data_IF_239980808527
#
_entry.id   IF_239980808527
#
_cell.length_a   1.000
_cell.length_b   1.000
_cell.length_c   1.000
_cell.angle_alpha   90.00
_cell.angle_beta   90.00
_cell.angle_gamma   90.00
#
_symmetry.space_group_name_H-M   'P 1'
#
loop_
_entity.id
_entity.type
_entity.pdbx_description
1 polymer ?
#
# COMPACT_ATOMS: atom_id res chain seq x y z
N UNK A 1 7.33 38.62 -26.38
CA UNK A 1 8.61 38.52 -27.72
C UNK A 1 8.41 36.70 -27.56
N UNK A 2 9.80 36.78 -28.41
CA UNK A 2 9.80 35.11 -29.24
C UNK A 2 10.25 34.10 -27.60
N UNK A 3 11.51 34.85 -26.77
CA UNK A 3 12.28 34.35 -25.93
C UNK A 3 11.09 34.30 -24.84
N UNK A 4 9.81 35.46 -24.46
CA UNK A 4 9.29 34.97 -23.39
C UNK A 4 8.13 33.73 -23.72
N UNK A 5 8.06 34.02 -25.01
CA UNK A 5 7.10 32.81 -25.45
C UNK A 5 7.57 31.25 -25.16
N UNK A 6 9.19 31.01 -25.59
CA UNK A 6 9.94 29.92 -25.48
C UNK A 6 10.18 29.61 -24.51
N UNK A 7 10.05 30.48 -23.41
CA UNK A 7 10.21 30.20 -21.59
C UNK A 7 8.88 29.81 -21.38
N UNK A 8 8.41 30.57 -21.96
CA UNK A 8 6.97 29.98 -20.95
C UNK A 8 6.35 28.52 -21.51
N UNK A 9 6.35 28.38 -22.90
CA UNK A 9 6.75 26.96 -23.31
C UNK A 9 7.12 26.03 -22.54
N UNK A 10 8.07 26.06 -22.34
CA UNK A 10 9.04 25.15 -21.78
C UNK A 10 9.03 25.28 -20.33
N UNK A 11 8.81 26.06 -19.75
CA UNK A 11 8.62 26.12 -18.33
C UNK A 11 6.83 25.29 -17.40
N UNK A 12 6.20 25.32 -18.83
CA UNK A 12 4.97 25.04 -18.53
C UNK A 12 4.68 23.59 -18.40
N UNK A 13 5.93 22.93 -18.66
CA UNK A 13 5.63 21.31 -17.65
C UNK A 13 6.09 21.16 -16.64
N UNK A 14 6.05 21.88 -15.61
CA UNK A 14 6.15 21.93 -14.14
C UNK A 14 4.68 22.72 -13.21
N UNK A 15 4.60 21.69 -12.66
CA UNK A 15 3.63 22.44 -11.55
C UNK A 15 4.23 23.33 -10.81
N UNK A 16 5.53 22.97 -10.05
CA UNK A 16 5.77 23.94 -9.24
C UNK A 16 7.08 24.31 -10.16
N UNK A 17 7.45 25.64 -9.81
CA UNK A 17 8.82 26.20 -10.56
C UNK A 17 9.72 27.14 -9.66
N UNK A 18 11.25 26.54 -9.71
CA UNK A 18 12.10 27.64 -8.85
C UNK A 18 13.25 27.53 -9.94
N UNK A 19 14.39 28.61 -9.59
CA UNK A 19 15.18 28.73 -9.99
C UNK A 19 16.30 28.05 -10.72
N UNK A 20 16.31 27.16 -9.78
CA UNK A 20 17.10 25.59 -10.61
C UNK A 20 16.44 24.89 -11.36
N UNK A 21 15.22 24.87 -11.43
CA UNK A 21 14.46 23.78 -12.42
C UNK A 21 13.94 24.73 -13.72
N UNK A 22 13.81 25.83 -13.49
CA UNK A 22 13.93 26.75 -14.63
C UNK A 22 15.12 27.07 -15.42
N UNK A 23 16.18 27.12 -14.68
CA UNK A 23 17.81 27.55 -15.42
C UNK A 23 17.61 25.66 -16.34
N UNK A 24 17.44 24.85 -15.73
CA UNK A 24 17.65 23.36 -16.15
C UNK A 24 17.01 23.46 -17.44
N UNK A 25 15.58 23.87 -17.55
CA UNK A 25 14.54 22.93 -18.29
C UNK A 25 14.59 24.36 -19.37
N UNK A 26 14.74 25.38 -19.06
CA UNK A 26 15.01 26.51 -20.07
C UNK A 26 16.14 26.89 -20.57
N UNK A 27 17.59 26.12 -19.97
CA UNK A 27 18.68 27.03 -20.55
C UNK A 27 19.34 28.21 -20.25
N UNK A 28 18.24 28.60 -19.75
CA UNK A 28 18.65 30.55 -19.11
C UNK A 28 19.40 30.27 -17.48
N UNK A 29 20.19 30.73 -16.95
CA UNK A 29 20.67 30.82 -15.86
C UNK A 29 20.21 32.32 -15.06
N UNK A 30 19.43 32.74 -15.33
CA UNK A 30 18.43 33.77 -14.38
C UNK A 30 17.20 33.55 -13.90
N UNK A 31 16.63 31.89 -13.44
CA UNK A 31 15.38 31.98 -13.61
C UNK A 31 14.54 32.29 -13.10
N UNK A 32 15.00 32.83 -11.69
CA UNK A 32 14.79 33.59 -10.79
C UNK A 32 14.42 34.96 -10.87
N UNK A 33 15.15 35.34 -11.63
CA UNK A 33 14.62 37.03 -12.29
C UNK A 33 13.72 36.73 -12.87
N UNK A 34 14.08 35.69 -13.80
CA UNK A 34 12.72 35.71 -15.28
C UNK A 34 11.37 35.28 -14.80
N UNK A 35 11.37 34.72 -13.56
CA UNK A 35 9.88 34.13 -12.94
C UNK A 35 9.17 35.60 -12.45
N UNK A 36 10.26 36.45 -12.12
CA UNK A 36 10.11 38.16 -10.99
C UNK A 36 9.75 39.08 -11.83
N UNK A 37 9.93 38.76 -13.61
CA UNK A 37 9.82 39.62 -14.47
C UNK A 37 8.23 39.17 -15.32
N UNK A 38 8.25 38.09 -15.34
CA UNK A 38 6.87 37.33 -16.02
C UNK A 38 5.83 37.45 -14.92
N UNK A 39 5.73 37.77 -13.29
CA UNK A 39 4.84 38.06 -12.40
C UNK A 39 4.90 39.49 -12.66
N UNK A 40 5.87 40.30 -12.66
CA UNK A 40 5.00 41.91 -12.50
C UNK A 40 4.73 42.20 -13.95
N UNK A 41 4.38 41.71 -15.40
CA UNK A 41 3.82 41.11 -16.58
C UNK A 41 2.44 40.88 -16.58
N UNK A 42 2.35 40.38 -14.92
CA UNK A 42 0.90 39.73 -15.09
C UNK A 42 0.50 38.70 -15.69
N UNK A 43 1.55 37.82 -16.21
CA UNK A 43 0.87 36.68 -16.79
C UNK A 43 0.89 35.60 -16.16
N UNK A 44 -0.20 35.75 -15.03
CA UNK A 44 -1.34 34.67 -15.12
C UNK A 44 -0.14 33.56 -13.76
N UNK A 45 1.40 34.31 -13.26
CA UNK A 45 2.53 33.54 -12.35
C UNK A 45 2.10 34.12 -11.25
N UNK A 46 2.16 32.85 -10.19
CA UNK A 46 1.42 33.08 -8.68
C UNK A 46 3.03 32.47 -7.73
N UNK A 47 2.88 33.15 -6.80
CA UNK A 47 3.91 32.73 -5.64
C UNK A 47 3.54 31.65 -4.83
N UNK A 48 4.04 30.72 -4.31
CA UNK A 48 3.46 29.48 -3.40
C UNK A 48 3.78 29.65 -1.97
N UNK A 49 4.95 30.30 -1.91
CA UNK A 49 5.47 30.24 -0.27
C UNK A 49 5.77 32.14 -0.31
N UNK A 50 5.81 32.31 1.11
CA UNK A 50 6.42 33.34 1.22
C UNK A 50 7.54 34.27 1.25
N UNK A 51 8.31 33.38 0.99
CA UNK A 51 9.85 33.11 0.89
C UNK A 51 9.89 33.97 -0.65
N UNK A 52 9.09 33.80 -1.37
CA UNK A 52 9.47 33.86 -2.92
C UNK A 52 10.10 33.14 -3.82
N UNK A 53 10.48 31.94 -2.86
CA UNK A 53 11.24 31.07 -3.97
C UNK A 53 10.60 29.90 -5.11
N UNK A 54 8.98 29.72 -4.87
CA UNK A 54 8.67 28.86 -5.46
C UNK A 54 7.18 29.44 -6.20
N UNK A 55 6.82 29.00 -7.34
CA UNK A 55 6.22 29.87 -8.21
C UNK A 55 5.05 28.73 -8.88
N UNK A 56 4.02 29.08 -9.40
CA UNK A 56 3.12 28.69 -10.55
C UNK A 56 2.41 29.25 -11.19
N UNK A 57 2.40 28.47 -12.59
CA UNK A 57 1.06 28.95 -13.43
C UNK A 57 -0.37 28.75 -12.55
N UNK A 58 -1.36 29.86 -12.84
CA UNK A 58 -2.16 29.72 -13.03
C UNK A 58 -3.12 28.73 -13.34
N UNK A 59 -3.79 27.73 -13.23
CA UNK A 59 -4.13 26.41 -13.65
C UNK A 59 -4.80 26.42 -14.85
N UNK A 60 -5.91 26.92 -15.57
CA UNK A 60 -6.08 27.23 -16.45
C UNK A 60 -5.01 28.24 -17.75
N UNK A 61 -3.94 28.82 -17.34
CA UNK A 61 -2.94 29.05 -18.13
C UNK A 61 -1.82 28.04 -18.60
N UNK A 62 -1.46 27.27 -17.40
CA UNK A 62 -0.04 26.21 -16.93
C UNK A 62 -1.58 25.04 -18.54
N UNK A 63 -2.46 25.43 -18.21
CA UNK A 63 -3.51 23.75 -19.14
C UNK A 63 -2.79 24.54 -20.36
N UNK A 64 -3.25 25.57 -20.89
CA UNK A 64 -3.41 26.13 -22.01
C UNK A 64 -1.86 26.34 -22.14
N UNK A 65 -0.96 26.25 -22.02
CA UNK A 65 0.64 26.53 -22.16
C UNK A 65 1.20 24.76 -22.49
N UNK A 66 1.00 24.20 -21.47
CA UNK A 66 1.23 22.59 -21.81
C UNK A 66 0.61 21.91 -23.07
N UNK A 67 -0.59 22.41 -23.78
CA UNK A 67 -1.51 22.40 -24.75
C UNK A 67 -0.62 22.94 -25.96
N UNK A 68 -0.13 23.63 -25.62
CA UNK A 68 0.84 24.31 -27.27
C UNK A 68 2.30 23.97 -26.68
N UNK A 69 2.96 23.84 -25.82
CA UNK A 69 3.70 23.22 -25.71
C UNK A 69 3.83 21.56 -26.38
N UNK A 70 2.71 20.77 -25.70
CA UNK A 70 2.89 19.56 -26.89
C UNK A 70 2.94 19.80 -28.46
N UNK A 71 2.37 20.98 -28.85
CA UNK A 71 2.15 20.87 -30.64
C UNK A 71 3.51 21.65 -31.03
N UNK A 72 4.13 22.82 -30.53
CA UNK A 72 5.00 23.47 -30.82
C UNK A 72 6.22 22.82 -30.21
N UNK A 73 6.56 21.93 -29.48
CA UNK A 73 8.14 21.76 -28.87
C UNK A 73 7.90 20.26 -29.11
N UNK A 74 6.98 19.39 -29.66
CA UNK A 74 6.71 18.23 -29.71
C UNK A 74 8.28 17.07 -29.74
N UNK A 75 9.04 17.54 -30.47
CA UNK A 75 10.48 16.81 -30.46
C UNK A 75 11.38 17.31 -29.76
N UNK A 76 11.46 18.61 -28.59
CA UNK A 76 11.99 18.78 -27.90
C UNK A 76 11.62 18.01 -26.27
N UNK A 77 10.34 17.86 -25.70
CA UNK A 77 9.54 17.46 -24.62
C UNK A 77 10.35 16.23 -23.71
N UNK A 78 10.94 15.25 -24.51
CA UNK A 78 11.99 14.48 -24.15
C UNK A 78 13.02 14.56 -23.24
N UNK A 79 13.54 16.01 -24.05
CA UNK A 79 14.53 16.89 -23.42
C UNK A 79 14.37 17.36 -22.22
N UNK A 80 13.05 18.49 -22.53
CA UNK A 80 12.91 18.49 -21.24
C UNK A 80 12.21 18.31 -20.02
N UNK A 81 11.46 17.47 -20.43
CA UNK A 81 11.21 16.25 -19.40
C UNK A 81 12.60 15.96 -18.48
N UNK A 82 13.41 15.05 -19.52
CA UNK A 82 14.76 14.66 -18.70
C UNK A 82 15.22 15.92 -17.76
N UNK A 83 15.56 17.17 -18.09
CA UNK A 83 16.33 17.95 -17.85
C UNK A 83 15.21 18.35 -16.34
N UNK A 84 14.14 18.55 -16.57
CA UNK A 84 13.49 18.42 -15.20
C UNK A 84 13.22 17.22 -14.15
N UNK A 85 13.33 15.90 -14.74
CA UNK A 85 13.81 14.84 -13.48
C UNK A 85 14.95 14.85 -12.93
N UNK A 86 16.03 15.06 -13.41
CA UNK A 86 17.68 15.10 -12.79
C UNK A 86 17.46 16.39 -12.37
N UNK A 87 17.01 17.80 -12.32
CA UNK A 87 16.47 18.47 -11.28
C UNK A 87 15.83 18.66 -10.16
N UNK A 88 14.64 17.96 -10.53
CA UNK A 88 14.09 17.54 -9.25
C UNK A 88 14.40 16.46 -8.50
N UNK A 89 15.32 15.46 -8.49
CA UNK A 89 16.28 14.03 -8.55
C UNK A 89 17.70 15.05 -7.84
N UNK A 90 18.41 16.20 -8.18
CA UNK A 90 18.95 16.83 -7.49
C UNK A 90 18.85 17.69 -6.15
N UNK A 91 17.65 18.04 -6.12
CA UNK A 91 16.88 18.84 -5.20
C UNK A 91 15.98 17.79 -3.87
N UNK A 92 16.36 16.12 -4.31
CA UNK A 92 15.54 15.32 -3.00
C UNK A 92 14.09 15.06 -3.38
N UNK A 93 13.54 15.45 -4.72
CA UNK A 93 11.87 15.30 -4.72
C UNK A 93 11.67 13.51 -6.29
N UNK A 94 11.89 12.75 -5.59
CA UNK A 94 11.75 11.40 -6.53
C UNK A 94 10.69 11.32 -7.04
N UNK A 95 9.55 11.60 -6.71
CA UNK A 95 8.63 11.57 -6.96
C UNK A 95 8.18 12.52 -8.55
N UNK A 96 8.13 13.81 -7.67
CA UNK A 96 8.28 14.70 -8.88
C UNK A 96 9.19 14.25 -10.39
N UNK A 97 10.87 14.02 -10.11
CA UNK A 97 11.79 13.11 -10.80
C UNK A 97 11.31 11.82 -11.96
N UNK A 98 10.22 11.31 -11.04
CA UNK A 98 9.32 9.51 -11.63
C UNK A 98 8.54 10.40 -12.90
N UNK A 99 7.94 11.33 -12.56
CA UNK A 99 6.76 12.07 -13.50
C UNK A 99 7.09 12.07 -14.87
N UNK A 100 8.69 13.11 -14.11
CA UNK A 100 8.89 13.56 -15.99
C UNK A 100 9.70 12.92 -16.51
N UNK A 101 10.29 11.93 -15.69
CA UNK A 101 11.22 10.67 -16.49
C UNK A 101 10.10 9.58 -17.00
N UNK A 102 8.73 9.60 -16.80
CA UNK A 102 7.68 8.60 -17.41
C UNK A 102 7.65 9.59 -18.36
N UNK A 103 7.30 10.97 -18.29
CA UNK A 103 6.94 12.01 -19.86
C UNK A 103 7.90 12.02 -20.85
N UNK A 104 8.86 11.60 -20.30
CA UNK A 104 10.67 11.40 -21.13
C UNK A 104 10.51 10.24 -22.23
N UNK A 105 9.89 9.13 -21.65
CA UNK A 105 9.98 7.79 -22.24
C UNK A 105 11.36 7.56 -21.87
N UNK A 106 11.71 7.91 -20.75
CA UNK A 106 13.15 7.31 -20.34
C UNK A 106 13.50 6.72 -19.54
N UNK A 107 13.18 4.99 -20.32
CA UNK A 107 13.54 3.95 -19.43
C UNK A 107 14.89 3.82 -18.49
N UNK A 108 15.49 4.47 -18.92
CA UNK A 108 17.05 4.02 -18.28
C UNK A 108 17.14 4.99 -16.68
N UNK A 109 16.96 6.09 -16.76
CA UNK A 109 16.64 7.23 -15.35
C UNK A 109 15.35 7.06 -14.85
N UNK A 110 14.29 6.29 -15.39
CA UNK A 110 12.98 5.91 -14.55
C UNK A 110 13.46 4.35 -13.97
N UNK A 111 14.41 3.51 -14.31
CA UNK A 111 14.99 2.26 -13.55
C UNK A 111 16.06 2.60 -12.49
N UNK A 112 16.65 3.89 -12.81
CA UNK A 112 17.78 4.59 -11.66
C UNK A 112 17.57 4.82 -10.16
N UNK A 113 16.11 5.67 -10.91
CA UNK A 113 15.49 6.37 -9.91
C UNK A 113 14.37 5.14 -8.66
N UNK A 114 13.95 4.37 -9.46
CA UNK A 114 13.36 3.18 -8.44
C UNK A 114 14.40 2.34 -7.39
N UNK A 115 15.55 2.20 -8.45
CA UNK A 115 16.76 1.38 -7.57
C UNK A 115 17.04 2.43 -6.22
N UNK A 116 17.12 3.60 -5.99
CA UNK A 116 17.72 4.42 -5.13
C UNK A 116 16.49 4.87 -4.43
N UNK A 117 15.25 4.90 -4.62
CA UNK A 117 14.37 5.63 -3.88
C UNK A 117 13.14 5.26 -3.86
N UNK A 118 12.74 3.55 -4.59
CA UNK A 118 11.36 3.24 -4.72
C UNK A 118 10.89 2.73 -3.37
N UNK A 119 11.57 1.90 -2.30
CA UNK A 119 11.18 2.27 -0.71
C UNK A 119 10.85 3.18 0.00
N UNK A 120 11.81 4.20 -0.24
CA UNK A 120 11.03 5.70 0.27
C UNK A 120 9.77 5.75 -0.32
N UNK A 121 9.32 5.82 -2.02
CA UNK A 121 7.94 5.86 -2.53
C UNK A 121 6.40 4.67 -1.93
N UNK A 122 7.56 3.73 -1.61
CA UNK A 122 6.38 2.53 -1.11
C UNK A 122 5.90 2.82 0.05
N UNK A 123 7.14 3.29 1.45
CA UNK A 123 6.91 3.15 2.69
C UNK A 123 5.64 4.76 3.05
N UNK A 124 6.30 5.51 1.76
CA UNK A 124 5.04 7.02 1.97
C UNK A 124 3.78 6.99 1.19
N UNK A 125 3.63 5.58 0.98
CA UNK A 125 2.16 5.20 0.17
C UNK A 125 1.87 5.32 -1.09
N UNK A 126 2.55 6.07 -2.00
CA UNK A 126 2.62 6.25 -3.63
C UNK A 126 2.38 5.57 -4.38
N UNK A 127 2.10 4.31 -4.25
CA UNK A 127 2.09 2.84 -4.76
C UNK A 127 1.27 3.05 -5.64
N UNK A 128 0.41 3.68 -6.48
CA UNK A 128 0.14 3.70 -7.86
C UNK A 128 0.96 4.66 -8.47
N UNK A 129 1.92 5.56 -8.73
CA UNK A 129 2.71 6.25 -9.01
C UNK A 129 4.06 5.22 -9.34
N UNK A 130 4.21 4.53 -8.26
CA UNK A 130 5.27 3.19 -8.36
C UNK A 130 4.88 2.06 -9.48
N UNK A 131 3.76 1.81 -9.37
CA UNK A 131 2.71 0.32 -10.29
C UNK A 131 2.86 1.26 -11.97
N UNK A 132 2.62 2.42 -11.99
CA UNK A 132 3.03 2.88 -13.23
C UNK A 132 4.47 3.17 -13.89
N UNK A 133 5.30 3.32 -12.87
CA UNK A 133 6.55 3.16 -12.79
C UNK A 133 6.76 2.06 -13.45
N UNK A 134 6.35 0.83 -12.58
CA UNK A 134 7.10 -0.55 -12.97
C UNK A 134 6.98 -1.19 -14.13
N UNK A 135 5.03 -0.45 -14.55
CA UNK A 135 4.78 -0.92 -15.98
C UNK A 135 5.17 -0.48 -17.00
N UNK A 136 5.64 0.58 -17.05
CA UNK A 136 6.77 1.75 -17.96
C UNK A 136 8.19 0.65 -18.25
N UNK A 137 8.63 0.12 -17.21
CA UNK A 137 9.80 -0.61 -17.69
C UNK A 137 9.58 -1.65 -18.30
N UNK A 138 10.25 -1.90 -19.22
CA UNK A 138 10.28 -3.24 -20.05
C UNK A 138 10.77 -4.58 -19.12
N UNK A 139 10.45 -5.41 -19.59
CA UNK A 139 10.33 -6.67 -18.38
C UNK A 139 11.70 -7.44 -18.91
N UNK A 140 12.62 -7.11 -19.47
CA UNK A 140 14.16 -7.21 -19.48
C UNK A 140 15.13 -6.66 -18.62
N UNK A 141 14.49 -5.67 -18.77
CA UNK A 141 15.03 -4.36 -17.30
C UNK A 141 14.72 -4.88 -15.99
N UNK A 142 13.49 -5.02 -16.14
CA UNK A 142 13.15 -6.45 -14.36
C UNK A 142 13.92 -6.94 -14.41
N UNK A 143 14.35 -8.44 -15.51
CA UNK A 143 15.34 -9.10 -15.31
C UNK A 143 16.62 -8.99 -15.06
N UNK A 144 17.01 -7.83 -15.37
CA UNK A 144 18.55 -7.61 -15.35
C UNK A 144 18.69 -6.88 -14.00
N UNK A 145 17.19 -6.69 -13.31
CA UNK A 145 17.54 -6.03 -11.85
C UNK A 145 16.37 -6.52 -10.79
N UNK A 146 16.84 -8.03 -10.34
CA UNK A 146 15.63 -8.56 -9.66
C UNK A 146 15.15 -7.99 -8.57
N UNK A 147 15.84 -6.54 -7.85
CA UNK A 147 15.37 -5.98 -6.73
C UNK A 147 13.67 -5.14 -7.22
N UNK A 148 13.70 -5.08 -8.65
CA UNK A 148 12.17 -4.10 -8.95
C UNK A 148 11.17 -5.12 -9.75
N UNK A 149 11.92 -6.52 -9.70
CA UNK A 149 10.70 -7.96 -9.76
C UNK A 149 10.16 -8.09 -8.37
N UNK A 150 11.29 -8.16 -7.18
CA UNK A 150 10.83 -7.66 -5.98
C UNK A 150 9.75 -7.35 -5.40
N UNK A 151 10.36 -5.89 -5.42
CA UNK A 151 9.60 -5.08 -5.52
C UNK A 151 8.40 -4.92 -6.04
N UNK A 152 8.01 -5.27 -7.22
CA UNK A 152 6.56 -5.39 -7.99
C UNK A 152 5.59 -6.35 -7.14
N UNK A 153 6.35 -7.27 -6.54
CA UNK A 153 5.64 -8.42 -6.11
C UNK A 153 5.14 -8.14 -4.53
N UNK A 154 6.24 -7.23 -4.07
CA UNK A 154 5.54 -6.21 -2.86
C UNK A 154 4.21 -5.46 -2.76
N UNK A 155 4.45 -4.59 -3.91
CA UNK A 155 3.46 -3.87 -4.52
C UNK A 155 2.22 -4.59 -4.26
N UNK A 156 2.80 -6.12 -5.23
CA UNK A 156 1.35 -6.61 -5.67
C UNK A 156 0.67 -7.10 -4.15
N UNK A 157 1.92 -7.00 -2.98
CA UNK A 157 1.17 -8.13 -2.09
C UNK A 157 0.57 -7.33 -1.02
N UNK A 158 1.06 -5.90 -1.02
CA UNK A 158 0.51 -4.67 -0.54
C UNK A 158 -0.72 -4.47 -0.80
N UNK A 159 -1.20 -4.62 -1.87
CA UNK A 159 -2.45 -4.82 -2.78
C UNK A 159 -3.36 -6.01 -2.51
N UNK A 160 -3.25 -6.67 -1.75
CA UNK A 160 -3.72 -8.15 -1.88
C UNK A 160 -4.04 -8.96 -3.02
N UNK A 161 -3.12 -8.70 -3.97
CA UNK A 161 -3.15 -9.05 -5.45
C UNK A 161 -2.36 -10.61 -5.56
N UNK A 162 -2.93 -11.22 -4.10
CA UNK A 162 -1.97 -13.05 -4.09
C UNK A 162 -1.71 -13.99 -5.29
N UNK A 163 -2.76 -14.09 -5.98
CA UNK A 163 -2.32 -14.60 -7.31
C UNK A 163 -1.68 -14.15 -8.69
N UNK A 164 -1.15 -12.89 -8.65
CA UNK A 164 -0.25 -12.35 -9.49
C UNK A 164 1.06 -12.29 -9.15
N UNK A 165 1.01 -12.18 -7.68
CA UNK A 165 2.31 -12.71 -6.68
C UNK A 165 2.97 -13.82 -7.45
N UNK A 166 2.22 -14.89 -6.93
CA UNK A 166 2.31 -16.00 -6.96
C UNK A 166 2.80 -16.47 -8.80
N UNK A 167 2.19 -15.73 -9.68
CA UNK A 167 2.21 -15.66 -11.02
C UNK A 167 3.70 -15.16 -11.70
N UNK A 168 3.91 -13.87 -11.06
CA UNK A 168 5.41 -12.82 -10.93
C UNK A 168 6.27 -13.87 -10.67
N UNK A 169 6.52 -14.96 -9.20
CA UNK A 169 7.26 -15.30 -8.82
C UNK A 169 7.77 -16.61 -9.37
N UNK A 170 6.93 -16.99 -10.06
CA UNK A 170 7.20 -18.48 -10.85
C UNK A 170 7.80 -18.10 -12.34
N UNK A 171 7.38 -16.98 -12.74
CA UNK A 171 8.16 -16.68 -13.97
C UNK A 171 9.62 -15.76 -13.93
N UNK A 172 9.59 -14.92 -12.61
CA UNK A 172 11.21 -14.81 -12.30
C UNK A 172 11.99 -15.79 -11.94
N UNK A 173 11.68 -17.08 -11.54
CA UNK A 173 12.11 -18.71 -11.11
C UNK A 173 12.61 -18.60 -12.32
N UNK A 174 12.50 -18.88 -13.11
CA UNK A 174 11.86 -19.32 -14.66
C UNK A 174 12.99 -18.63 -14.91
N UNK A 175 13.20 -17.46 -15.14
CA UNK A 175 13.77 -16.53 -15.91
C UNK A 175 15.33 -16.20 -15.64
N UNK A 176 14.90 -15.70 -13.61
CA UNK A 176 16.28 -15.21 -13.57
C UNK A 176 17.08 -16.44 -12.98
N UNK A 177 18.66 -16.55 -13.01
CA UNK A 177 19.05 -17.53 -13.17
C UNK A 177 19.88 -17.18 -11.38
N UNK A 178 19.71 -16.01 -10.99
CA UNK A 178 21.04 -16.12 -9.70
C UNK A 178 20.08 -15.92 -8.93
N UNK A 179 18.68 -16.63 -8.75
CA UNK A 179 17.44 -16.13 -7.37
C UNK A 179 17.85 -17.03 -6.39
N UNK A 180 18.45 -18.41 -6.76
CA UNK A 180 18.22 -19.29 -5.99
C UNK A 180 19.45 -19.65 -4.96
N UNK A 181 20.40 -18.54 -4.72
CA UNK A 181 21.63 -18.29 -3.84
C UNK A 181 21.56 -17.04 -3.16
N UNK A 182 22.20 -16.92 -2.20
CA UNK A 182 22.64 -15.58 -1.60
C UNK A 182 21.21 -14.80 -1.03
N UNK A 183 21.64 -13.07 -0.76
CA UNK A 183 20.56 -12.23 -0.40
C UNK A 183 19.12 -11.98 -0.86
N UNK A 184 19.27 -12.36 -2.49
CA UNK A 184 18.03 -12.69 -3.11
C UNK A 184 17.42 -13.77 -3.19
N UNK A 185 18.16 -14.72 -3.08
CA UNK A 185 17.15 -15.39 -2.44
C UNK A 185 16.29 -15.86 -1.11
N UNK A 186 17.37 -15.42 -0.04
CA UNK A 186 16.70 -15.27 1.20
C UNK A 186 15.44 -14.35 0.99
N UNK A 187 15.62 -12.75 0.39
CA UNK A 187 14.39 -11.87 -0.20
C UNK A 187 13.18 -12.44 -0.50
N UNK A 188 13.40 -13.53 -1.38
CA UNK A 188 12.44 -14.16 -2.14
C UNK A 188 11.48 -15.19 -1.05
N UNK A 189 12.35 -15.81 -0.37
CA UNK A 189 11.82 -16.48 0.93
C UNK A 189 11.02 -15.58 1.70
N UNK A 190 11.26 -14.61 2.03
CA UNK A 190 10.59 -13.74 2.89
C UNK A 190 8.80 -13.56 1.90
N UNK A 191 9.27 -13.22 1.01
CA UNK A 191 7.85 -12.76 0.47
C UNK A 191 7.07 -14.28 0.06
N UNK A 192 8.16 -15.44 -0.38
CA UNK A 192 7.02 -16.41 -0.27
C UNK A 192 6.39 -16.94 0.79
N UNK A 193 7.06 -17.05 2.14
CA UNK A 193 6.47 -17.18 3.59
C UNK A 193 5.20 -16.47 3.51
N UNK A 194 4.95 -15.40 3.05
CA UNK A 194 4.11 -14.45 3.65
C UNK A 194 2.97 -14.36 2.70
N UNK A 195 2.85 -15.07 1.30
CA UNK A 195 2.41 -15.90 -0.08
C UNK A 195 2.21 -17.18 1.16
N UNK A 196 2.30 -17.94 1.50
CA UNK A 196 2.27 -19.27 2.15
C UNK A 196 1.55 -19.14 3.29
N UNK A 197 1.56 -17.81 4.14
CA UNK A 197 0.63 -17.56 5.52
C UNK A 197 -0.83 -17.18 4.93
N UNK A 198 -0.77 -16.51 4.04
CA UNK A 198 -2.20 -16.07 3.07
C UNK A 198 -3.01 -16.82 2.09
N UNK A 199 -1.83 -17.98 1.60
CA UNK A 199 -2.63 -19.38 1.30
C UNK A 199 -3.18 -20.57 2.38
N UNK A 200 -2.60 -20.27 3.29
CA UNK A 200 -3.40 -21.03 4.78
C UNK A 200 -2.59 -22.12 4.91
N UNK A 201 -1.22 -21.97 4.22
CA UNK A 201 -0.14 -22.74 4.55
C UNK A 201 0.99 -22.32 5.61
N UNK A 202 1.00 -22.31 7.05
CA UNK A 202 1.48 -22.19 7.93
C UNK A 202 2.78 -22.86 8.30
N UNK A 203 3.13 -24.27 7.49
CA UNK A 203 4.14 -24.83 8.10
C UNK A 203 5.03 -24.74 6.85
N UNK A 204 4.57 -24.81 5.51
CA UNK A 204 5.30 -23.85 4.74
C UNK A 204 6.18 -22.68 5.26
N UNK A 205 5.35 -21.38 5.17
CA UNK A 205 5.21 -20.49 5.43
C UNK A 205 6.72 -20.19 7.01
N UNK A 206 6.47 -21.17 7.86
CA UNK A 206 7.00 -20.91 8.81
C UNK A 206 8.73 -21.54 8.45
N UNK A 207 8.45 -22.44 7.42
CA UNK A 207 9.67 -22.96 7.04
C UNK A 207 10.91 -21.63 6.31
N UNK A 208 9.99 -21.22 5.41
CA UNK A 208 10.41 -19.94 4.38
C UNK A 208 10.80 -19.06 5.50
N UNK A 209 10.06 -18.48 6.36
CA UNK A 209 10.50 -17.48 7.24
C UNK A 209 11.82 -17.60 7.84
N UNK A 210 11.85 -18.31 8.30
CA UNK A 210 12.90 -18.87 9.11
C UNK A 210 14.22 -19.36 8.24
N UNK A 211 14.19 -19.92 6.95
CA UNK A 211 15.33 -19.97 6.06
C UNK A 211 15.94 -18.24 5.85
N UNK A 212 14.92 -17.29 5.68
CA UNK A 212 15.09 -16.07 4.91
C UNK A 212 15.51 -15.40 6.48
N UNK A 213 15.26 -15.56 7.60
CA UNK A 213 16.18 -15.02 8.81
C UNK A 213 17.40 -15.37 8.72
N UNK A 214 18.30 -16.62 8.60
CA UNK A 214 18.77 -17.13 8.70
C UNK A 214 19.98 -16.55 8.07
N UNK A 215 19.80 -16.63 6.61
CA UNK A 215 20.44 -16.09 5.47
C UNK A 215 20.09 -14.18 5.12
N UNK A 216 19.49 -13.57 5.89
CA UNK A 216 19.16 -12.53 5.30
C UNK A 216 20.42 -11.23 6.25
N UNK A 217 21.23 -10.81 6.13
CA UNK A 217 21.70 -9.52 6.19
C UNK A 217 21.16 -8.48 7.13
N UNK A 218 21.78 -8.32 8.54
CA UNK A 218 21.01 -7.26 9.12
C UNK A 218 20.29 -6.25 8.57
N UNK A 219 20.92 -5.11 7.84
CA UNK A 219 20.58 -4.31 6.47
C UNK A 219 19.08 -4.72 6.10
N UNK A 220 19.10 -5.53 5.57
CA UNK A 220 17.94 -5.84 5.05
C UNK A 220 16.53 -6.35 6.22
N UNK A 221 16.09 -4.87 6.68
CA UNK A 221 15.59 -4.94 7.65
C UNK A 221 13.97 -5.07 6.44
N UNK A 222 13.84 -4.51 5.63
CA UNK A 222 12.46 -4.62 5.02
C UNK A 222 12.12 -5.92 5.21
N UNK A 223 12.86 -6.82 4.42
CA UNK A 223 12.64 -8.35 4.45
C UNK A 223 12.59 -9.14 5.41
N UNK A 224 13.58 -8.60 7.07
CA UNK A 224 13.58 -8.67 8.16
C UNK A 224 12.17 -8.77 8.86
N UNK A 225 11.37 -7.72 8.96
CA UNK A 225 9.98 -7.23 8.86
C UNK A 225 9.38 -8.11 8.84
N UNK A 226 8.86 -8.04 7.49
CA UNK A 226 8.15 -9.56 6.95
C UNK A 226 8.43 -10.78 7.41
N UNK A 227 9.46 -11.71 7.61
CA UNK A 227 9.75 -12.86 7.53
C UNK A 227 9.36 -12.95 9.44
N UNK A 228 9.97 -11.91 10.09
CA UNK A 228 9.32 -11.92 11.33
C UNK A 228 8.00 -11.80 11.68
N UNK A 229 7.10 -10.88 11.28
CA UNK A 229 5.68 -10.69 11.03
C UNK A 229 5.17 -12.36 10.87
N UNK A 230 5.50 -12.73 9.93
CA UNK A 230 5.42 -14.01 9.35
C UNK A 230 5.08 -15.17 9.94
N UNK A 231 6.50 -15.30 11.03
CA UNK A 231 6.37 -16.22 11.90
C UNK A 231 5.46 -15.76 13.29
N UNK A 232 5.00 -14.81 13.66
CA UNK A 232 4.37 -14.55 14.47
C UNK A 232 2.85 -14.66 13.91
N UNK A 233 2.49 -14.69 12.95
CA UNK A 233 1.04 -14.94 12.37
C UNK A 233 1.11 -16.65 12.59
N UNK A 234 2.02 -17.54 12.18
CA UNK A 234 2.12 -18.58 12.18
C UNK A 234 1.90 -19.16 13.57
N UNK A 235 2.99 -19.09 14.41
CA UNK A 235 2.60 -18.83 15.89
C UNK A 235 0.91 -18.63 16.94
N UNK A 236 0.23 -17.44 15.85
CA UNK A 236 -1.25 -17.17 16.31
C UNK A 236 -2.11 -18.41 15.42
N UNK A 237 -1.86 -18.64 14.38
CA UNK A 237 -2.09 -20.21 13.63
C UNK A 237 -1.86 -21.74 14.58
N UNK A 238 -1.01 -21.62 15.28
CA UNK A 238 -0.78 -22.86 16.15
C UNK A 238 -1.52 -22.53 17.32
N UNK A 239 -1.83 -21.36 17.70
CA UNK A 239 -2.75 -21.08 19.18
C UNK A 239 -1.52 -20.42 20.14
N UNK A 240 0.15 -20.14 19.67
CA UNK A 240 0.90 -20.04 20.48
C UNK A 240 1.06 -18.50 21.12
N UNK A 241 0.05 -18.20 21.45
CA UNK A 241 -0.59 -16.15 21.48
C UNK A 241 0.24 -15.82 22.37
N UNK A 242 1.08 -16.26 23.14
CA UNK A 242 2.33 -15.23 23.92
C UNK A 242 3.39 -14.74 23.18
N UNK A 243 3.86 -16.25 22.46
CA UNK A 243 4.93 -15.62 21.76
C UNK A 243 4.85 -15.42 20.28
N UNK A 244 3.47 -15.40 19.94
CA UNK A 244 2.94 -14.58 18.87
C UNK A 244 2.95 -13.35 19.23
N UNK A 245 2.24 -12.63 20.10
CA UNK A 245 2.26 -11.48 20.65
C UNK A 245 3.58 -10.53 20.78
N UNK A 246 4.85 -11.71 21.52
CA UNK A 246 6.32 -11.00 21.54
C UNK A 246 6.84 -10.92 20.20
N UNK A 247 6.28 -11.76 19.31
CA UNK A 247 6.76 -11.31 17.52
C UNK A 247 6.38 -10.30 17.12
N UNK A 248 5.14 -9.83 17.29
CA UNK A 248 4.43 -8.84 16.97
C UNK A 248 4.90 -7.76 16.86
N UNK A 249 5.17 -7.73 18.25
CA UNK A 249 5.94 -6.27 19.11
C UNK A 249 7.10 -6.12 18.76
N UNK A 250 8.26 -7.21 18.46
CA UNK A 250 9.26 -6.89 17.96
C UNK A 250 9.02 -6.63 16.73
N UNK A 251 8.77 -6.90 15.52
CA UNK A 251 7.90 -6.67 14.27
C UNK A 251 7.40 -5.32 14.45
N UNK A 252 6.93 -5.24 15.30
CA UNK A 252 6.19 -3.34 15.48
C UNK A 252 7.46 -2.46 15.41
N UNK A 253 8.26 -2.69 16.64
CA UNK A 253 9.13 -1.91 17.02
C UNK A 253 10.28 -1.61 15.94
N UNK A 254 10.43 -2.80 14.91
CA UNK A 254 11.49 -2.75 13.71
C UNK A 254 10.81 -2.33 12.85
N UNK A 255 9.69 -2.14 12.44
CA UNK A 255 8.99 -1.29 11.58
C UNK A 255 9.10 -0.09 11.46
N UNK A 256 8.80 0.45 12.95
CA UNK A 256 8.92 2.28 13.18
C UNK A 256 10.40 2.52 13.62
N UNK A 257 11.29 1.66 13.45
CA UNK A 257 12.98 1.87 13.59
C UNK A 257 13.22 2.65 12.04
N UNK A 258 12.71 1.92 11.04
CA UNK A 258 13.16 1.92 9.31
C UNK A 258 11.71 2.41 8.68
N UNK A 259 10.56 3.37 9.14
CA UNK A 259 9.52 4.00 9.15
C UNK A 259 8.69 2.65 7.83
N UNK A 260 8.77 1.77 8.15
CA UNK A 260 8.10 0.98 7.47
C UNK A 260 6.52 1.29 7.95
N UNK A 261 5.80 1.93 8.00
CA UNK A 261 4.71 2.41 8.73
C UNK A 261 3.17 1.29 8.50
N UNK A 262 3.34 0.43 7.21
CA UNK A 262 2.25 -0.06 6.89
C UNK A 262 2.80 -1.36 7.75
N UNK A 263 3.61 -1.79 7.69
CA UNK A 263 4.42 -3.43 9.23
C UNK A 263 3.90 -2.98 10.25
N UNK A 264 4.43 -1.51 10.27
CA UNK A 264 3.88 -1.37 11.85
C UNK A 264 2.39 -1.25 12.03
N UNK A 265 1.47 -0.69 11.18
CA UNK A 265 0.39 -1.24 11.69
C UNK A 265 -0.22 -2.10 11.82
N UNK A 266 0.05 -3.16 10.86
CA UNK A 266 -0.03 -4.49 10.56
C UNK A 266 0.54 -5.34 11.93
N UNK A 267 1.03 -4.96 12.81
CA UNK A 267 1.67 -5.41 13.27
C UNK A 267 0.81 -4.89 14.63
N UNK A 268 0.55 -3.64 14.62
CA UNK A 268 -1.24 -3.19 15.86
C UNK A 268 -2.18 -4.13 16.15
N UNK A 269 -2.53 -4.63 14.98
CA UNK A 269 -3.86 -5.48 14.18
C UNK A 269 -3.49 -6.52 14.93
N UNK A 270 -2.50 -7.37 14.39
CA UNK A 270 -1.89 -8.72 15.01
C UNK A 270 -2.17 -8.44 16.25
N UNK A 271 -1.35 -7.70 17.19
CA UNK A 271 -1.33 -7.67 18.54
C UNK A 271 -3.13 -7.25 19.01
N UNK A 272 -3.58 -6.07 18.64
CA UNK A 272 -5.29 -6.88 19.22
C UNK A 272 -5.70 -8.11 18.53
N UNK A 273 -5.82 -8.63 17.94
CA UNK A 273 -6.21 -9.65 17.62
C UNK A 273 -6.27 -10.73 18.38
N UNK A 274 -4.36 -10.75 18.59
CA UNK A 274 -3.93 -11.97 19.55
C UNK A 274 -4.24 -11.27 21.18
N UNK A 275 -4.30 -10.28 21.34
CA UNK A 275 -4.98 -10.28 22.68
C UNK A 275 -6.24 -10.29 23.46
N UNK A 276 -7.13 -9.69 21.97
CA UNK A 276 -8.93 -10.69 21.99
C UNK A 276 -8.92 -11.65 21.93
N UNK A 277 -7.87 -12.85 21.60
CA UNK A 277 -8.28 -14.47 21.86
C UNK A 277 -7.61 -14.84 22.74
N UNK A 278 -6.80 -13.26 23.68
CA UNK A 278 -6.64 -13.97 25.15
C UNK A 278 -7.39 -13.91 26.25
N UNK A 279 -8.45 -12.98 25.85
CA UNK A 279 -9.56 -12.81 26.59
C UNK A 279 -9.25 -11.20 27.45
N UNK A 280 -7.81 -10.64 26.73
CA UNK A 280 -7.27 -9.30 27.45
C UNK A 280 -7.94 -7.59 26.55
N UNK A 281 -9.41 -7.72 26.72
CA UNK A 281 -10.01 -7.26 25.56
C UNK A 281 -10.00 -5.47 26.01
N UNK A 282 -9.90 -5.03 27.02
CA UNK A 282 -9.47 -3.52 27.35
C UNK A 282 -7.81 -3.46 26.55
N UNK A 283 -6.83 -4.04 26.95
CA UNK A 283 -5.32 -3.98 26.06
C UNK A 283 -5.53 -4.04 24.55
N UNK A 284 -5.87 -5.38 24.42
CA UNK A 284 -6.83 -5.17 22.71
C UNK A 284 -7.34 -3.52 21.88
N UNK A 285 -8.45 -3.61 22.97
CA UNK A 285 -8.82 -1.52 22.57
C UNK A 285 -7.89 -1.00 22.72
N UNK A 286 -6.82 -0.96 23.15
CA UNK A 286 -5.66 0.29 23.93
C UNK A 286 -5.06 0.64 22.31
N UNK A 287 -4.64 -0.96 21.99
CA UNK A 287 -4.05 -1.36 21.10
C UNK A 287 -4.28 -0.89 19.62
N UNK A 288 -5.41 -0.74 19.72
CA UNK A 288 -6.51 -0.33 18.31
C UNK A 288 -6.20 0.87 18.05
N UNK A 289 -6.82 1.83 19.61
CA UNK A 289 -6.48 3.11 19.67
C UNK A 289 -5.10 3.44 19.29
N UNK A 290 -4.36 3.25 19.24
CA UNK A 290 -2.55 3.14 18.93
C UNK A 290 -2.49 2.95 17.28
N UNK A 291 -3.16 1.87 16.63
CA UNK A 291 -3.30 1.89 15.26
C UNK A 291 -4.09 2.90 14.70
N UNK A 292 -5.11 3.46 14.92
CA UNK A 292 -5.81 4.65 14.31
C UNK A 292 -5.05 5.76 14.35
N UNK A 293 -4.55 6.25 15.49
CA UNK A 293 -3.88 7.23 15.54
C UNK A 293 -2.45 6.77 15.13
N UNK A 294 -1.77 5.74 14.41
CA UNK A 294 -1.20 5.72 13.36
C UNK A 294 -1.34 5.85 12.42
N UNK A 295 -2.51 5.60 11.88
CA UNK A 295 -3.58 5.86 10.94
C UNK A 295 -3.29 7.23 10.54
N UNK A 296 -3.68 7.93 11.32
CA UNK A 296 -3.83 9.47 11.22
C UNK A 296 -2.65 10.25 10.96
N UNK A 297 -1.68 9.76 11.55
CA UNK A 297 -0.11 10.63 11.93
C UNK A 297 1.13 10.03 10.91
N UNK A 298 0.37 9.50 9.84
CA UNK A 298 0.99 8.69 9.32
C UNK A 298 0.36 8.92 7.63
N UNK A 299 -0.93 9.35 7.54
CA UNK A 299 -1.87 8.95 6.66
C UNK A 299 -2.09 8.21 5.76
N UNK A 300 -2.38 6.91 6.28
CA UNK A 300 -2.34 5.52 5.71
C UNK A 300 -3.89 5.31 5.82
N UNK A 301 -4.76 6.65 5.42
CA UNK A 301 -6.01 5.82 5.14
C UNK A 301 -6.53 5.26 4.06
N UNK A 302 -5.84 5.28 3.31
CA UNK A 302 -6.19 4.48 1.83
C UNK A 302 -5.12 3.11 1.98
N UNK A 303 -4.47 2.26 2.95
CA UNK A 303 -4.70 0.92 2.92
C UNK A 303 -5.49 0.01 3.57
N UNK A 304 -5.54 -0.71 2.94
CA UNK A 304 -6.94 -1.85 2.64
C UNK A 304 -6.85 -2.35 3.94
N UNK A 305 -5.83 -2.34 4.88
CA UNK A 305 -5.63 -2.85 6.55
C UNK A 305 -7.00 -2.42 7.36
N UNK A 306 -7.43 -0.95 6.86
CA UNK A 306 -8.48 -0.31 8.00
C UNK A 306 -9.39 -1.58 8.20
N UNK A 307 -9.80 -2.64 7.41
CA UNK A 307 -10.84 -3.50 7.17
C UNK A 307 -10.69 -4.18 8.83
N UNK A 308 -9.23 -4.44 8.69
CA UNK A 308 -9.13 -5.68 10.14
C UNK A 308 -9.39 -5.03 11.44
N UNK A 309 -8.53 -3.57 11.64
CA UNK A 309 -8.63 -2.62 12.33
C UNK A 309 -10.77 -2.79 12.82
N UNK A 310 -11.34 -2.39 11.78
CA UNK A 310 -12.73 -2.34 11.98
C UNK A 310 -13.46 -3.62 12.31
N UNK A 311 -13.19 -4.66 12.17
CA UNK A 311 -13.57 -5.98 12.09
C UNK A 311 -13.59 -6.14 13.57
N UNK A 312 -12.26 -6.02 13.86
CA UNK A 312 -11.98 -6.42 15.34
C UNK A 312 -12.76 -5.96 16.28
N UNK A 313 -12.70 -4.32 16.53
CA UNK A 313 -13.85 -3.20 16.67
C UNK A 313 -15.25 -3.48 17.08
N UNK A 314 -15.55 -4.37 15.92
CA UNK A 314 -16.92 -4.80 16.11
C UNK A 314 -16.67 -5.62 17.52
N UNK A 315 -15.85 -6.55 16.90
CA UNK A 315 -16.04 -7.59 18.07
C UNK A 315 -15.52 -7.61 19.65
N UNK A 316 -15.16 -6.77 19.43
CA UNK A 316 -14.42 -6.10 20.83
C UNK A 316 -16.19 -5.51 21.38
N UNK A 317 -16.70 -4.91 20.58
CA UNK A 317 -17.42 -4.17 21.12
C UNK A 317 -19.01 -4.93 21.43
N UNK A 318 -18.99 -5.95 20.33
CA UNK A 318 -19.66 -7.02 20.70
C UNK A 318 -19.71 -8.08 21.64
N UNK A 319 -18.31 -8.39 21.81
CA UNK A 319 -17.82 -8.78 23.52
C UNK A 319 -18.81 -8.27 24.58
N UNK A 320 -18.56 -6.39 24.71
CA UNK A 320 -19.48 -5.45 25.84
C UNK A 320 -20.51 -5.59 25.63
N UNK A 321 -21.19 -6.74 25.06
CA UNK A 321 -22.50 -6.08 24.55
C UNK A 321 -23.17 -4.41 23.81
N UNK A 322 -22.39 -4.07 22.95
CA UNK A 322 -22.64 -2.62 22.60
C UNK A 322 -22.77 -2.79 20.99
N UNK A 323 -24.19 -3.45 21.01
CA UNK A 323 -24.75 -4.09 19.87
C UNK A 323 -24.59 -3.13 18.52
N UNK A 324 -24.90 -1.80 19.06
CA UNK A 324 -25.06 -0.89 17.96
C UNK A 324 -23.39 -0.45 17.30
N UNK A 325 -22.98 0.14 18.03
CA UNK A 325 -21.83 0.08 17.91
C UNK A 325 -20.88 -0.74 17.52
N UNK A 326 -21.11 -1.90 17.42
CA UNK A 326 -20.40 -3.28 16.91
C UNK A 326 -20.64 -3.20 15.26
N UNK A 327 -22.25 -3.00 15.43
CA UNK A 327 -23.06 -3.12 13.93
C UNK A 327 -22.35 -1.95 13.19
N UNK A 328 -22.48 -0.52 13.56
CA UNK A 328 -21.83 0.10 12.53
C UNK A 328 -20.22 0.39 12.75
N UNK A 329 -19.69 -0.19 13.13
CA UNK A 329 -18.07 -0.60 13.05
C UNK A 329 -18.37 -1.56 12.12
N UNK A 330 -19.11 -2.82 12.00
CA UNK A 330 -19.00 -3.90 10.79
C UNK A 330 -19.77 -3.03 9.44
N UNK A 331 -20.70 -2.33 9.50
CA UNK A 331 -20.80 -1.79 8.09
C UNK A 331 -19.82 -0.77 7.43
N UNK A 332 -19.42 0.63 8.39
CA UNK A 332 -18.59 1.00 7.86
C UNK A 332 -16.99 0.26 7.21
N UNK A 333 -16.59 -1.06 7.16
CA UNK A 333 -15.91 -1.83 7.16
C UNK A 333 -16.11 -2.27 5.41
N UNK A 334 -17.54 -2.54 5.59
CA UNK A 334 -18.07 -3.16 4.17
C UNK A 334 -17.80 -1.46 3.25
N UNK A 335 -18.22 -0.87 3.98
CA UNK A 335 -18.26 0.26 2.77
C UNK A 335 -16.70 0.61 2.51
N UNK A 336 -15.50 0.80 2.91
CA UNK A 336 -14.04 0.75 2.97
C UNK A 336 -14.05 -0.42 2.02
N UNK A 337 -14.48 -1.53 2.44
CA UNK A 337 -14.30 -2.74 1.17
C UNK A 337 -14.37 -2.32 0.07
N UNK A 338 -16.44 -1.55 -0.41
CA UNK A 338 -17.19 -1.52 -1.51
C UNK A 338 -15.51 -1.29 -2.70
N UNK A 339 -15.02 -0.42 -2.25
CA UNK A 339 -13.83 -0.11 -3.24
C UNK A 339 -12.77 -0.84 -3.71
N UNK A 340 -12.70 -1.94 -2.76
CA UNK A 340 -11.81 -3.07 -3.11
C UNK A 340 -12.71 -4.57 -3.74
N UNK A 341 -11.98 -5.25 -3.26
CA UNK A 341 -12.16 -6.75 -3.86
C UNK A 341 -13.49 -7.39 -2.40
N UNK A 342 -14.64 -7.65 -2.90
CA UNK A 342 -15.76 -7.62 -2.35
C UNK A 342 -15.66 -8.90 -1.48
N UNK A 343 -14.88 -9.82 -1.78
CA UNK A 343 -14.42 -11.25 -0.47
C UNK A 343 -14.22 -10.58 0.81
N UNK A 344 -13.65 -9.70 0.42
CA UNK A 344 -12.74 -9.31 2.16
C UNK A 344 -13.96 -8.64 2.84
N UNK A 345 -15.22 -8.61 2.59
CA UNK A 345 -16.44 -8.21 3.35
C UNK A 345 -17.52 -9.27 3.81
N UNK A 346 -16.53 -10.68 3.62
CA UNK A 346 -16.96 -11.73 4.74
C UNK A 346 -16.97 -11.88 5.58
N UNK A 347 -15.98 -11.32 6.27
CA UNK A 347 -15.73 -11.14 7.78
C UNK A 347 -16.79 -10.01 8.39
N UNK A 348 -16.95 -8.87 7.91
CA UNK A 348 -17.53 -8.07 8.03
C UNK A 348 -18.93 -8.14 7.83
N UNK A 349 -19.56 -8.84 7.29
CA UNK A 349 -20.82 -9.65 7.00
C UNK A 349 -21.41 -10.74 7.83
N UNK A 350 -20.51 -11.86 8.47
CA UNK A 350 -20.32 -12.75 9.88
C UNK A 350 -20.61 -11.79 10.97
N UNK A 351 -19.87 -10.68 11.19
CA UNK A 351 -19.77 -9.66 12.47
C UNK A 351 -21.92 -8.73 12.05
N UNK A 352 -22.45 -8.93 11.10
CA UNK A 352 -23.37 -8.33 11.43
C UNK A 352 -24.04 -9.36 11.50
N UNK A 353 -24.00 -10.39 11.10
CA UNK A 353 -24.71 -11.25 11.23
C UNK A 353 -25.18 -12.10 12.58
N UNK A 354 -24.04 -11.92 13.25
CA UNK A 354 -23.82 -12.05 15.14
C UNK A 354 -24.31 -11.11 15.98
N UNK A 355 -24.94 -9.64 15.50
CA UNK A 355 -25.16 -8.82 15.83
C UNK A 355 -27.05 -9.07 15.47
N UNK A 356 -27.31 -9.33 14.84
CA UNK A 356 -28.45 -9.67 14.47
C UNK A 356 -29.28 -10.84 15.32
N UNK A 357 -28.37 -11.94 14.93
CA UNK A 357 -28.78 -12.73 15.59
C UNK A 357 -28.80 -12.41 17.64
N UNK A 358 -27.39 -12.01 18.29
CA UNK A 358 -28.15 -11.18 19.32
C UNK A 358 -29.19 -10.27 19.92
N UNK A 359 -29.91 -9.72 18.94
CA UNK A 359 -30.87 -9.30 19.16
C UNK A 359 -32.04 -9.76 18.64
N UNK A 360 -31.68 -11.42 18.30
CA UNK A 360 -33.12 -12.18 17.50
C UNK A 360 -33.35 -11.58 16.78
N UNK A 361 -32.88 -11.02 15.56
CA UNK A 361 -33.74 -10.32 14.48
C UNK A 361 -33.46 -11.22 13.44
N UNK A 362 -33.55 -12.75 13.35
CA UNK A 362 -33.93 -13.24 12.52
C UNK A 362 -34.24 -13.09 10.50
N UNK A 363 -34.89 -11.78 10.12
CA UNK A 363 -34.66 -11.76 9.15
C UNK A 363 -33.93 -11.39 8.57
N UNK A 364 -33.09 -9.97 9.51
CA UNK A 364 -32.24 -9.68 8.92
C UNK A 364 -30.85 -10.33 8.80
N UNK A 365 -30.50 -11.19 10.15
CA UNK A 365 -29.61 -12.29 10.07
C UNK A 365 -29.43 -13.14 8.19
N UNK A 366 -31.03 -13.34 7.96
CA UNK A 366 -30.93 -13.97 6.98
C UNK A 366 -30.25 -13.36 5.83
N UNK A 367 -30.97 -11.92 5.06
CA UNK A 367 -30.60 -11.36 4.77
C UNK A 367 -28.71 -11.28 4.46
N UNK A 368 -28.76 -10.69 5.52
CA UNK A 368 -26.74 -10.72 5.51
C UNK A 368 -26.48 -12.31 5.20
N UNK A 369 -26.56 -13.39 5.85
CA UNK A 369 -26.62 -14.96 5.70
C UNK A 369 -26.63 -15.42 4.04
N UNK A 370 -27.61 -14.64 3.41
CA UNK A 370 -27.37 -14.83 1.75
C UNK A 370 -26.53 -14.05 1.21
N UNK A 371 -26.59 -12.91 1.60
CA UNK A 371 -25.39 -12.12 1.13
C UNK A 371 -24.04 -12.92 1.03
N UNK A 372 -23.40 -13.32 2.36
CA UNK A 372 -22.12 -13.95 3.19
C UNK A 372 -22.00 -15.14 1.94
N UNK A 373 -23.34 -16.18 1.97
CA UNK A 373 -23.17 -17.73 1.10
C UNK A 373 -22.83 -17.27 -0.29
N UNK A 374 -23.35 -16.07 -1.08
CA UNK A 374 -23.27 -15.98 -2.25
C UNK A 374 -21.74 -15.00 -2.47
N UNK A 375 -20.86 -14.61 -1.48
CA UNK A 375 -19.60 -14.37 -1.66
C UNK A 375 -18.64 -15.73 -1.68
N UNK A 376 -19.55 -16.64 -0.21
CA UNK A 376 -18.19 -17.94 -0.11
C UNK A 376 -18.59 -19.37 -1.75
N UNK A 377 -19.33 -18.94 -2.22
CA UNK A 377 -19.97 -19.60 -3.68
C UNK A 377 -18.77 -19.01 -5.11
N UNK A 378 -18.59 -17.95 -4.43
CA UNK A 378 -17.84 -17.06 -5.32
C UNK A 378 -15.96 -16.57 -5.18
N UNK A 379 -15.76 -17.41 -4.08
CA UNK A 379 -14.33 -16.74 -3.83
C UNK A 379 -13.38 -17.91 -3.67
N UNK A 380 -12.15 -17.91 -3.09
CA UNK A 380 -10.99 -18.81 -2.54
C UNK A 380 -11.25 -17.95 -1.57
N UNK A 381 -10.81 -18.43 -0.06
CA UNK A 381 -10.91 -17.67 1.45
C UNK A 381 -9.87 -18.56 2.16
N UNK A 382 -9.03 -17.99 2.96
CA UNK A 382 -8.59 -18.52 4.36
C UNK A 382 -9.34 -19.12 5.71
N UNK A 383 -8.73 -20.52 5.40
CA UNK A 383 -9.49 -21.70 6.38
C UNK A 383 -10.60 -20.49 7.63
N UNK A 384 -9.75 -19.61 8.40
CA UNK A 384 -10.45 -18.99 9.42
C UNK A 384 -11.25 -18.30 9.06
N UNK A 385 -11.73 -17.42 7.77
CA UNK A 385 -12.58 -16.77 7.30
C UNK A 385 -13.60 -17.97 6.70
N UNK A 386 -13.46 -18.86 6.45
CA UNK A 386 -14.38 -20.05 6.29
C UNK A 386 -15.48 -20.51 7.66
N UNK A 387 -14.32 -20.91 8.63
CA UNK A 387 -14.41 -20.73 9.78
C UNK A 387 -15.81 -19.97 10.73
N UNK A 388 -15.14 -18.69 11.05
CA UNK A 388 -15.96 -17.93 11.23
C UNK A 388 -17.40 -17.90 10.40
N UNK A 389 -17.81 -17.96 8.63
CA UNK A 389 -18.71 -17.69 8.25
C UNK A 389 -19.30 -18.81 8.58
N UNK A 390 -19.23 -20.22 8.62
CA UNK A 390 -19.71 -21.50 9.64
C UNK A 390 -20.12 -21.46 10.71
N UNK A 391 -19.66 -20.55 11.73
CA UNK A 391 -20.12 -20.19 12.94
C UNK A 391 -21.41 -19.80 12.72
N UNK A 392 -21.34 -18.78 12.11
CA UNK A 392 -22.48 -17.83 11.97
C UNK A 392 -23.71 -18.48 11.05
N UNK A 393 -23.59 -19.28 10.62
CA UNK A 393 -24.31 -20.32 9.62
C UNK A 393 -25.04 -21.39 10.68
N UNK A 394 -24.73 -21.85 11.30
CA UNK A 394 -24.81 -23.04 12.25
C UNK A 394 -25.74 -22.02 13.32
N UNK A 395 -25.19 -21.17 13.74
CA UNK A 395 -26.01 -20.38 15.07
C UNK A 395 -27.13 -19.98 14.52
N UNK A 396 -27.04 -19.19 13.56
CA UNK A 396 -28.86 -18.71 13.15
C UNK A 396 -29.45 -20.39 12.62
N UNK A 397 -28.90 -21.45 11.61
CA UNK A 397 -29.90 -22.42 11.84
C UNK A 397 -30.15 -23.21 12.81
N UNK A 398 -29.45 -23.24 14.14
CA UNK A 398 -30.03 -23.57 15.70
C UNK A 398 -30.80 -23.22 15.93
N UNK A 399 -30.96 -21.47 15.73
CA UNK A 399 -32.10 -20.19 16.14
C UNK A 399 -33.42 -20.56 15.44
N UNK A 400 -33.18 -20.98 14.27
CA UNK A 400 -34.34 -21.30 13.21
C UNK A 400 -35.37 -22.59 13.25
N UNK A 401 -34.39 -23.59 14.24
CA UNK A 401 -34.74 -24.62 14.56
C UNK A 401 -34.39 -25.87 13.11
N UNK A 402 -33.73 -25.18 11.91
CA UNK A 402 -33.21 -26.33 10.98
C UNK A 402 -32.16 -27.37 11.51
N UNK A 403 -32.31 -28.07 12.24
CA UNK A 403 -31.41 -29.25 12.64
C UNK A 403 -30.83 -29.71 11.45
N UNK A 404 -31.13 -30.11 9.98
CA UNK A 404 -30.44 -30.84 8.89
C UNK A 404 -29.16 -29.67 8.26
N UNK A 405 -29.54 -28.43 8.45
CA UNK A 405 -28.60 -27.08 8.09
C UNK A 405 -27.48 -27.40 9.18
N UNK A 406 -27.56 -27.08 10.24
CA UNK A 406 -26.69 -26.93 11.02
C UNK A 406 -26.03 -28.35 11.53
#
# INVERSE_FOLDING_TARGET
DLATRHFLLKSAILRSMNDALINRVTGEENGQMRLEEIERQGLFLQRMDDTGEWFCYHPLFGNFLRQRCQWELAAELPEIHRAAAESWMAQGFPSEAIHHALAAGDALMLRDILLNHAWSLFNHSELSLLEESLKALPWDSLLENPQLVLLQAWLMQSQHRYGEVNTLLARAEHEIKDIREGTMHAEFNALRAQVAINDGNPDEAERLAKLALEELPPGWFYSRIVATSVLGEVLHCKGELTRSLALMQQTEQMARQHDVWHYALWSLIQQSEILFAQGFLQTAWETQEKAFQLINEQHLEQLPMHEFLVRIRAQLLWAWARLDEAEASARSGIEVLSSYQPQQQLQCLAMLIQCSLARGDLDNARSQLNRLENLLGNGKYHSDWISNANKVRVIYWQMTGDKAAA
#
